data_IF_548843874999
#
_entry.id   IF_548843874999
#
_cell.length_a   1.000
_cell.length_b   1.000
_cell.length_c   1.000
_cell.angle_alpha   90.00
_cell.angle_beta   90.00
_cell.angle_gamma   90.00
#
_symmetry.space_group_name_H-M   'P 1'
#
loop_
_entity.id
_entity.type
_entity.pdbx_description
1 polymer ?
#
# COMPACT_ATOMS: atom_id res chain seq x y z
N UNK A 1 -27.35 26.51 29.79
CA UNK A 1 -27.34 27.69 30.74
C UNK A 1 -28.26 27.40 31.81
N UNK A 2 -28.22 26.68 32.98
CA UNK A 2 -28.75 26.42 34.16
C UNK A 2 -28.41 27.12 34.94
N UNK A 3 -28.89 29.07 34.88
CA UNK A 3 -28.62 29.74 35.86
C UNK A 3 -29.14 29.10 37.54
N UNK A 4 -28.01 28.83 37.90
CA UNK A 4 -28.23 28.29 39.91
C UNK A 4 -28.78 29.91 40.27
N UNK A 5 -29.16 30.08 41.01
CA UNK A 5 -29.90 31.42 42.07
C UNK A 5 -28.95 30.94 43.00
N UNK A 6 -27.62 31.61 42.84
CA UNK A 6 -26.74 32.03 43.87
C UNK A 6 -27.19 32.32 44.65
N UNK A 7 -27.91 33.95 44.39
CA UNK A 7 -28.13 35.02 45.39
C UNK A 7 -29.28 34.43 46.60
N UNK A 8 -30.51 33.51 45.93
CA UNK A 8 -31.06 32.76 46.77
C UNK A 8 -30.53 31.79 47.71
N UNK A 9 -29.20 31.41 47.60
CA UNK A 9 -28.43 30.46 48.55
C UNK A 9 -27.88 31.20 49.22
N UNK A 10 -27.08 32.62 48.69
CA UNK A 10 -26.68 33.60 49.88
C UNK A 10 -27.45 34.58 50.44
N UNK A 11 -28.68 34.53 50.13
CA UNK A 11 -29.81 35.09 50.85
C UNK A 11 -30.05 34.05 52.25
N UNK A 12 -30.81 32.70 52.34
CA UNK A 12 -30.97 32.33 53.06
C UNK A 12 -29.67 31.83 53.95
N UNK A 13 -28.47 31.98 53.21
CA UNK A 13 -27.19 31.78 54.50
C UNK A 13 -27.19 33.37 55.54
N UNK A 14 -27.60 34.95 54.84
CA UNK A 14 -27.53 35.64 55.27
C UNK A 14 -28.63 35.94 56.76
N UNK A 15 -29.45 35.39 55.98
CA UNK A 15 -31.05 35.56 57.16
C UNK A 15 -30.39 33.87 58.29
N UNK A 16 -29.84 33.61 58.19
CA UNK A 16 -28.94 32.67 59.50
C UNK A 16 -27.98 33.23 59.94
N UNK A 17 -27.39 34.00 59.70
CA UNK A 17 -25.83 35.10 60.32
C UNK A 17 -26.82 36.46 60.73
N UNK A 18 -27.78 37.08 60.23
CA UNK A 18 -28.06 38.30 60.65
C UNK A 18 -28.71 38.59 62.03
N UNK A 19 -29.69 37.46 62.57
CA UNK A 19 -30.17 37.29 63.88
C UNK A 19 -30.14 36.30 64.65
N UNK A 20 -28.99 36.50 65.31
CA UNK A 20 -28.19 36.51 66.90
C UNK A 20 -29.03 36.88 67.66
N UNK A 21 -30.50 37.50 67.75
CA UNK A 21 -31.57 38.08 68.83
C UNK A 21 -32.86 37.92 68.73
N UNK A 22 -33.60 36.52 68.38
CA UNK A 22 -34.78 36.34 69.00
C UNK A 22 -34.78 34.63 69.09
N UNK A 23 -33.81 33.91 70.33
CA UNK A 23 -34.09 32.42 70.38
C UNK A 23 -35.56 31.85 71.33
N UNK A 24 -35.94 32.79 71.85
CA UNK A 24 -37.02 32.36 72.64
C UNK A 24 -38.96 32.38 71.77
N UNK A 25 -38.62 33.64 71.17
CA UNK A 25 -40.12 33.15 70.51
C UNK A 25 -40.27 32.29 69.54
N UNK A 26 -39.20 31.86 69.15
CA UNK A 26 -39.85 30.14 68.56
C UNK A 26 -39.88 28.65 68.79
N UNK A 27 -40.29 29.16 70.03
CA UNK A 27 -40.59 28.04 71.83
C UNK A 27 -42.45 27.56 71.14
N UNK A 28 -42.95 28.57 70.20
CA UNK A 28 -44.13 27.98 69.71
C UNK A 28 -45.34 27.47 68.39
N UNK A 29 -43.64 27.12 67.95
CA UNK A 29 -43.96 26.15 66.18
C UNK A 29 -43.35 25.32 65.92
N UNK A 30 -43.08 24.31 66.86
CA UNK A 30 -42.33 23.23 66.73
C UNK A 30 -42.02 22.23 65.25
N UNK A 31 -43.60 22.46 64.57
CA UNK A 31 -44.23 21.90 63.57
C UNK A 31 -43.32 23.23 62.27
N UNK A 32 -42.78 24.37 62.23
CA UNK A 32 -42.63 25.14 61.31
C UNK A 32 -40.55 24.92 61.15
N UNK A 33 -40.23 24.24 62.06
CA UNK A 33 -38.52 24.30 62.46
C UNK A 33 -38.15 22.82 62.19
N UNK A 34 -39.66 21.91 62.44
CA UNK A 34 -39.45 20.18 61.65
C UNK A 34 -39.55 20.36 60.03
N UNK A 35 -40.47 21.08 59.35
CA UNK A 35 -40.42 21.37 58.08
C UNK A 35 -39.28 22.05 57.57
N UNK A 36 -38.54 22.74 57.71
CA UNK A 36 -37.82 23.89 57.50
C UNK A 36 -36.51 22.85 57.21
N UNK A 37 -36.05 22.20 58.55
CA UNK A 37 -34.89 21.35 58.91
C UNK A 37 -35.22 20.16 57.29
N UNK A 38 -36.20 19.67 57.45
CA UNK A 38 -36.89 18.53 56.25
C UNK A 38 -36.09 19.27 54.95
N UNK A 39 -37.12 20.65 54.19
CA UNK A 39 -36.49 21.11 53.05
C UNK A 39 -35.47 21.33 53.59
N UNK A 40 -34.20 21.88 54.02
CA UNK A 40 -32.80 22.43 54.33
C UNK A 40 -32.03 20.90 53.91
N UNK A 41 -32.76 19.64 54.44
CA UNK A 41 -31.87 18.29 54.14
C UNK A 41 -32.48 17.76 52.69
N UNK A 42 -33.33 18.26 52.29
CA UNK A 42 -33.80 18.10 50.60
C UNK A 42 -33.01 18.58 49.49
N UNK A 43 -32.69 20.13 50.29
CA UNK A 43 -31.98 20.99 49.09
C UNK A 43 -30.71 20.46 49.57
N UNK A 44 -29.86 19.95 50.27
CA UNK A 44 -28.91 19.40 50.23
C UNK A 44 -28.46 17.73 49.57
N UNK A 45 -29.67 17.53 49.71
CA UNK A 45 -29.44 16.06 48.72
C UNK A 45 -29.87 16.21 47.51
N UNK A 46 -30.38 17.23 46.96
CA UNK A 46 -30.35 17.55 45.49
C UNK A 46 -29.22 18.52 45.22
N UNK A 47 -28.69 19.00 45.76
CA UNK A 47 -27.11 19.45 45.87
C UNK A 47 -25.88 18.18 45.73
N UNK A 48 -26.09 17.77 46.34
CA UNK A 48 -25.25 16.51 46.72
C UNK A 48 -25.63 16.04 45.17
N UNK A 49 -26.66 15.68 44.87
CA UNK A 49 -27.08 14.51 43.60
C UNK A 49 -26.77 15.80 42.52
N UNK A 50 -26.66 16.64 42.56
CA UNK A 50 -26.40 17.41 41.29
C UNK A 50 -25.10 17.79 41.25
N UNK A 51 -24.13 18.04 41.91
CA UNK A 51 -22.64 17.77 42.09
C UNK A 51 -22.12 17.42 41.27
N UNK A 52 -22.84 15.29 42.45
CA UNK A 52 -22.05 14.17 41.54
C UNK A 52 -22.44 14.54 39.85
N UNK A 53 -23.58 14.44 39.42
CA UNK A 53 -23.84 14.48 38.21
C UNK A 53 -23.24 15.60 37.60
N UNK A 54 -22.61 16.75 37.92
CA UNK A 54 -21.74 17.82 37.41
C UNK A 54 -20.06 17.14 36.85
N UNK A 55 -19.89 16.68 38.37
CA UNK A 55 -18.36 15.47 38.27
C UNK A 55 -18.25 14.73 37.24
N UNK A 56 -19.49 13.76 36.67
CA UNK A 56 -19.59 13.14 35.86
C UNK A 56 -19.43 13.42 34.40
N UNK A 57 -20.30 14.51 34.59
CA UNK A 57 -20.25 15.12 33.50
C UNK A 57 -18.66 16.05 32.87
N UNK A 58 -18.33 16.25 33.71
CA UNK A 58 -16.77 16.58 33.58
C UNK A 58 -15.65 15.87 33.24
N UNK A 59 -15.90 15.03 33.70
CA UNK A 59 -15.20 13.65 33.33
C UNK A 59 -15.53 12.66 32.14
N UNK A 60 -16.70 13.03 31.77
CA UNK A 60 -17.33 12.62 30.27
C UNK A 60 -16.42 13.40 29.43
N UNK A 61 -16.63 14.93 29.70
CA UNK A 61 -16.13 16.22 28.62
C UNK A 61 -14.50 16.28 28.52
N UNK A 62 -14.05 15.41 29.34
CA UNK A 62 -12.36 15.71 29.28
C UNK A 62 -12.01 14.00 28.95
N UNK A 63 -12.67 12.96 28.60
CA UNK A 63 -12.41 11.61 28.53
C UNK A 63 -12.32 11.83 26.27
N UNK A 64 -13.50 12.79 26.43
CA UNK A 64 -14.24 13.13 24.78
C UNK A 64 -13.37 13.87 24.28
N UNK A 65 -12.86 14.94 25.04
CA UNK A 65 -11.47 15.79 24.37
C UNK A 65 -10.62 15.32 24.07
N UNK A 66 -9.98 13.84 24.76
CA UNK A 66 -9.00 13.40 24.90
C UNK A 66 -9.18 12.49 23.78
N UNK A 67 -9.95 12.06 23.47
CA UNK A 67 -10.59 11.34 22.55
C UNK A 67 -10.97 11.95 21.19
N UNK A 68 -10.82 13.23 21.02
CA UNK A 68 -11.06 14.15 19.57
C UNK A 68 -9.37 14.56 19.01
N UNK A 69 -8.51 15.20 20.18
CA UNK A 69 -7.28 15.28 20.07
C UNK A 69 -6.50 13.71 19.56
N UNK A 70 -6.66 12.67 20.11
CA UNK A 70 -5.90 12.00 19.65
C UNK A 70 -5.80 11.23 18.44
N UNK A 71 -7.68 11.53 17.98
CA UNK A 71 -8.17 11.45 16.03
C UNK A 71 -7.56 12.22 15.55
N UNK A 72 -7.53 14.00 16.08
CA UNK A 72 -6.93 14.24 15.31
C UNK A 72 -4.99 14.27 15.21
N UNK A 73 -4.46 13.83 16.25
CA UNK A 73 -3.24 13.51 15.64
C UNK A 73 -3.19 12.30 15.40
N UNK A 74 -3.60 11.59 15.16
CA UNK A 74 -3.37 10.45 13.69
C UNK A 74 -4.08 10.78 11.90
N UNK A 75 -5.06 11.48 12.66
CA UNK A 75 -5.09 12.02 11.20
C UNK A 75 -4.19 12.91 10.61
N UNK A 76 -3.41 13.92 11.15
CA UNK A 76 -2.36 14.77 10.56
C UNK A 76 -0.73 13.70 10.79
N UNK A 77 -1.02 12.46 10.96
CA UNK A 77 0.03 11.48 10.63
C UNK A 77 -0.17 11.12 9.26
N UNK A 78 -1.49 10.52 9.07
CA UNK A 78 -2.22 9.50 8.13
C UNK A 78 -2.05 10.39 6.89
N UNK A 79 -3.21 12.06 6.46
CA UNK A 79 -3.22 12.92 6.17
C UNK A 79 -2.34 13.15 4.35
N UNK A 80 -1.17 13.44 4.91
CA UNK A 80 -0.03 13.73 4.35
C UNK A 80 0.42 12.64 3.56
N UNK A 81 0.57 11.69 4.21
CA UNK A 81 1.02 10.21 3.49
C UNK A 81 -0.01 9.48 2.81
N UNK A 82 -1.21 9.58 3.05
CA UNK A 82 -2.01 9.13 2.18
C UNK A 82 -2.48 10.03 0.72
N UNK A 83 -2.12 11.27 0.76
CA UNK A 83 -2.00 12.08 -0.50
C UNK A 83 -0.95 12.15 -1.05
N UNK A 84 0.08 12.07 -0.97
CA UNK A 84 1.51 11.16 -1.33
C UNK A 84 1.25 10.23 -1.39
N UNK A 85 1.26 9.21 -1.33
CA UNK A 85 0.67 7.56 -1.86
C UNK A 85 -0.22 7.42 -3.29
N UNK A 86 -1.48 8.37 -3.06
CA UNK A 86 -2.70 8.63 -3.91
C UNK A 86 -1.65 9.06 -5.50
N UNK A 87 -1.07 9.81 -4.94
CA UNK A 87 -0.08 10.42 -6.17
C UNK A 87 0.94 9.72 -6.86
N UNK A 88 1.53 9.07 -6.02
CA UNK A 88 2.63 8.16 -6.28
C UNK A 88 1.91 6.74 -6.49
N UNK A 89 0.62 6.20 -6.41
CA UNK A 89 0.05 5.36 -6.95
C UNK A 89 -0.64 5.32 -8.73
N UNK A 90 -1.46 6.74 -8.43
CA UNK A 90 -1.53 7.42 -10.10
C UNK A 90 -1.05 7.33 -11.14
N UNK A 91 0.69 7.87 -10.41
CA UNK A 91 1.89 8.13 -12.08
C UNK A 91 2.42 6.62 -11.80
N UNK A 92 2.08 6.08 -11.03
CA UNK A 92 2.76 4.72 -11.36
C UNK A 92 2.00 3.65 -12.47
N UNK A 93 0.87 3.69 -12.03
CA UNK A 93 0.01 2.55 -12.71
C UNK A 93 0.20 3.06 -14.42
N UNK A 94 0.52 4.84 -15.04
CA UNK A 94 0.30 5.54 -15.93
C UNK A 94 2.41 4.55 -16.49
N UNK A 95 2.62 4.06 -15.80
CA UNK A 95 4.56 4.09 -15.61
C UNK A 95 4.72 2.71 -15.77
N UNK A 96 3.82 1.85 -15.76
CA UNK A 96 3.82 0.24 -15.05
C UNK A 96 4.95 -0.61 -15.89
N UNK A 97 5.30 -0.45 -17.08
CA UNK A 97 6.21 -1.28 -18.54
C UNK A 97 7.71 -0.84 -18.12
N UNK A 98 8.60 -1.99 -18.18
CA UNK A 98 9.41 -2.12 -17.94
C UNK A 98 10.56 -1.92 -18.93
N UNK A 99 11.80 -1.30 -19.42
CA UNK A 99 12.93 -0.74 -20.12
C UNK A 99 13.45 -2.26 -20.05
N UNK A 100 13.53 -3.66 -18.94
CA UNK A 100 14.62 -4.40 -19.35
C UNK A 100 14.22 -5.06 -17.94
N UNK A 101 15.25 -6.17 -17.85
CA UNK A 101 15.01 -7.35 -16.18
C UNK A 101 15.70 -6.33 -15.09
N UNK A 102 16.70 -5.60 -15.54
CA UNK A 102 16.93 -4.49 -14.14
C UNK A 102 16.43 -3.37 -13.64
N UNK A 103 15.65 -2.98 -14.71
CA UNK A 103 14.58 -2.19 -14.44
C UNK A 103 13.32 -2.59 -13.94
N UNK A 104 13.04 -3.64 -14.14
CA UNK A 104 11.43 -4.35 -13.98
C UNK A 104 11.56 -4.75 -12.32
N UNK A 105 13.08 -4.85 -11.59
CA UNK A 105 13.69 -5.34 -10.77
C UNK A 105 13.79 -4.45 -9.56
N UNK A 106 13.99 -2.84 -10.26
CA UNK A 106 13.92 -1.75 -9.77
C UNK A 106 12.43 -1.22 -9.44
N UNK A 107 11.47 -1.14 -10.23
CA UNK A 107 10.13 -0.94 -9.96
C UNK A 107 9.63 -1.67 -8.53
N UNK A 108 9.85 -3.21 -8.99
CA UNK A 108 9.35 -4.03 -7.95
C UNK A 108 10.13 -3.82 -6.39
N UNK A 109 11.68 -3.57 -6.20
CA UNK A 109 11.88 -3.30 -5.02
C UNK A 109 11.76 -1.84 -4.56
N UNK A 110 11.64 -0.78 -5.18
CA UNK A 110 10.88 0.10 -4.95
C UNK A 110 9.59 0.13 -4.45
N UNK A 111 8.78 -0.91 -4.96
CA UNK A 111 7.30 -1.03 -4.58
C UNK A 111 6.97 -1.73 -3.50
N UNK A 112 8.15 -3.09 -2.78
CA UNK A 112 8.13 -3.63 -1.72
C UNK A 112 8.71 -2.45 -0.41
N UNK A 113 9.46 -1.50 -0.87
CA UNK A 113 9.85 -0.31 0.71
C UNK A 113 8.27 0.03 0.54
N UNK A 114 7.64 0.42 -0.80
CA UNK A 114 6.76 1.48 -0.37
C UNK A 114 5.12 0.14 0.43
N UNK A 115 5.49 -1.01 0.07
CA UNK A 115 4.50 -1.85 0.72
C UNK A 115 5.18 -1.85 2.18
N UNK A 116 6.55 -1.82 2.56
CA UNK A 116 6.83 -1.86 4.24
C UNK A 116 6.55 -0.37 4.95
N UNK A 117 6.34 0.60 4.17
CA UNK A 117 5.84 2.03 4.49
C UNK A 117 4.17 1.70 4.71
N UNK A 118 3.58 1.41 4.08
CA UNK A 118 1.99 1.04 4.00
C UNK A 118 1.90 -0.15 5.71
N UNK A 119 2.63 -0.61 5.67
CA UNK A 119 2.37 -1.66 6.67
C UNK A 119 2.69 -0.96 7.85
N UNK A 120 3.86 0.02 7.71
CA UNK A 120 3.92 1.16 9.27
C UNK A 120 2.78 1.74 9.54
N UNK A 121 2.27 2.44 8.78
CA UNK A 121 1.09 2.78 8.54
C UNK A 121 -0.31 2.54 9.00
N UNK A 122 -0.69 1.22 8.70
CA UNK A 122 -1.48 0.35 9.09
C UNK A 122 -1.67 0.38 10.63
N UNK A 123 -1.08 0.61 11.40
CA UNK A 123 -0.70 0.78 12.83
C UNK A 123 -1.71 1.68 13.21
N UNK A 124 -1.30 3.23 12.70
CA UNK A 124 -1.64 4.24 12.66
C UNK A 124 -3.38 4.52 12.31
N UNK A 125 -3.29 4.00 11.00
CA UNK A 125 -4.71 3.53 10.53
C UNK A 125 -5.67 3.22 11.60
N UNK A 126 -5.27 1.75 11.72
CA UNK A 126 -6.18 0.74 12.64
C UNK A 126 -6.54 1.63 14.11
N UNK A 127 -6.10 2.36 14.82
CA UNK A 127 -5.70 3.35 16.01
C UNK A 127 -6.94 4.26 15.89
N UNK A 128 -6.68 4.67 14.58
CA UNK A 128 -7.84 5.92 14.39
C UNK A 128 -9.10 5.37 14.36
N UNK A 129 -9.10 4.03 13.46
CA UNK A 129 -10.38 3.66 13.14
C UNK A 129 -11.22 3.05 14.80
N UNK A 130 -10.18 2.36 15.53
CA UNK A 130 -10.90 2.09 16.86
C UNK A 130 -11.25 3.18 17.65
N UNK A 131 -10.91 4.69 17.62
CA UNK A 131 -11.55 5.60 17.83
C UNK A 131 -12.68 6.37 17.98
N UNK A 132 -12.90 5.93 16.00
CA UNK A 132 -14.03 6.27 15.30
C UNK A 132 -15.09 6.38 16.32
N UNK A 133 -15.06 5.03 16.74
CA UNK A 133 -16.12 4.93 17.74
C UNK A 133 -16.66 5.76 19.23
N UNK A 134 -15.21 6.13 19.20
CA UNK A 134 -15.39 6.64 20.92
C UNK A 134 -15.59 8.71 20.52
N UNK A 135 -15.31 8.68 19.29
CA UNK A 135 -15.95 10.48 18.81
C UNK A 135 -17.40 10.31 18.31
N UNK A 136 -18.52 9.57 19.01
CA UNK A 136 -19.75 9.13 18.26
C UNK A 136 -20.72 10.51 18.21
N UNK A 137 -20.28 11.43 18.43
CA UNK A 137 -20.75 12.81 18.84
C UNK A 137 -20.19 13.98 18.28
N UNK A 138 -19.22 13.62 17.37
CA UNK A 138 -18.14 14.75 16.58
C UNK A 138 -18.71 14.28 15.44
N UNK A 139 -19.72 14.36 14.66
CA UNK A 139 -19.65 14.45 12.95
C UNK A 139 -18.95 14.48 11.93
N UNK A 140 -18.54 15.54 11.74
CA UNK A 140 -17.50 16.37 10.81
C UNK A 140 -16.33 15.14 11.26
N UNK A 141 -15.57 15.16 12.62
CA UNK A 141 -14.74 14.23 12.86
C UNK A 141 -15.06 12.51 12.11
N UNK A 142 -16.50 11.92 12.40
CA UNK A 142 -16.76 11.05 11.86
C UNK A 142 -16.54 11.03 10.10
N UNK A 143 -16.94 12.15 9.58
CA UNK A 143 -17.08 11.79 8.26
C UNK A 143 -15.21 11.92 7.69
N UNK A 144 -14.58 12.84 7.87
CA UNK A 144 -12.85 12.76 8.11
C UNK A 144 -12.99 11.33 8.09
N UNK A 145 -12.96 10.83 9.23
CA UNK A 145 -12.20 9.28 8.83
C UNK A 145 -13.01 8.60 8.42
N UNK A 146 -14.21 8.38 8.39
CA UNK A 146 -15.22 7.72 7.01
C UNK A 146 -14.17 7.62 5.70
N UNK A 147 -14.42 9.30 4.88
CA UNK A 147 -13.04 9.65 4.26
C UNK A 147 -11.49 8.62 3.40
N UNK A 148 -11.08 9.07 5.16
CA UNK A 148 -9.78 8.39 5.15
C UNK A 148 -9.76 6.99 4.97
N UNK A 149 -10.83 6.31 5.68
CA UNK A 149 -10.71 5.14 5.67
C UNK A 149 -10.79 4.59 4.04
N UNK A 150 -12.10 5.73 3.45
CA UNK A 150 -12.20 5.12 1.70
C UNK A 150 -10.99 4.86 1.11
N UNK A 151 -10.32 6.13 1.32
CA UNK A 151 -9.10 6.29 0.42
C UNK A 151 -8.09 5.61 0.94
N UNK A 152 -7.84 5.08 1.88
CA UNK A 152 -7.04 4.10 2.39
C UNK A 152 -7.31 2.70 1.75
N UNK A 153 -8.70 2.26 1.35
CA UNK A 153 -9.26 0.84 1.34
C UNK A 153 -8.55 1.03 -0.29
N UNK A 154 -8.99 2.52 -1.16
CA UNK A 154 -8.33 2.15 -2.48
C UNK A 154 -6.76 1.87 -2.63
N UNK A 155 -6.49 2.76 -1.62
CA UNK A 155 -4.52 2.96 -1.92
C UNK A 155 -4.46 1.41 -1.33
N UNK A 156 -4.71 0.46 -0.88
CA UNK A 156 -4.62 -0.99 -0.78
C UNK A 156 -4.98 -1.54 -1.39
N UNK A 157 -6.30 -1.58 -2.13
CA UNK A 157 -5.86 -2.66 -3.45
C UNK A 157 -5.52 -1.97 -4.76
N UNK A 158 -4.93 -0.79 -5.01
CA UNK A 158 -4.13 -0.33 -6.16
C UNK A 158 -2.61 -0.89 -5.79
N UNK A 159 -2.47 -0.72 -4.54
CA UNK A 159 -1.20 -1.47 -4.53
C UNK A 159 -0.58 -2.78 -4.57
N UNK A 160 -1.49 -3.44 -4.15
CA UNK A 160 -1.64 -4.81 -4.33
C UNK A 160 -2.07 -5.83 -5.11
N UNK A 161 -2.46 -4.81 -6.71
CA UNK A 161 -2.95 -4.72 -7.61
C UNK A 161 -1.60 -4.41 -8.69
N UNK A 162 -0.74 -3.25 -8.12
CA UNK A 162 0.49 -3.07 -8.52
C UNK A 162 1.50 -3.84 -8.24
N UNK A 163 1.65 -4.52 -7.14
CA UNK A 163 2.30 -5.69 -6.62
C UNK A 163 2.62 -6.71 -7.73
N UNK A 164 0.94 -7.02 -7.68
CA UNK A 164 0.91 -8.23 -8.94
C UNK A 164 1.24 -8.06 -10.53
N UNK A 165 0.87 -6.75 -11.20
CA UNK A 165 1.82 -6.60 -12.48
C UNK A 165 3.34 -6.50 -11.97
N UNK A 166 4.17 -6.05 -11.08
CA UNK A 166 5.53 -5.96 -11.28
C UNK A 166 6.03 -7.23 -10.77
N UNK A 167 5.82 -8.58 -9.81
CA UNK A 167 5.58 -9.56 -9.80
C UNK A 167 5.83 -9.94 -11.08
N UNK A 168 4.30 -10.02 -11.85
CA UNK A 168 4.35 -10.93 -13.24
C UNK A 168 5.67 -10.35 -14.15
N UNK A 169 5.49 -8.86 -14.15
CA UNK A 169 6.58 -8.27 -15.19
C UNK A 169 7.98 -8.68 -14.93
N UNK A 170 8.97 -8.83 -13.41
CA UNK A 170 9.78 -9.17 -13.15
C UNK A 170 10.01 -10.70 -13.26
N UNK A 171 9.18 -11.48 -13.34
CA UNK A 171 8.89 -13.04 -13.61
C UNK A 171 9.17 -13.02 -15.07
N UNK A 172 8.26 -12.51 -16.31
CA UNK A 172 8.45 -12.87 -17.46
C UNK A 172 9.96 -11.95 -18.14
N UNK A 173 10.50 -11.15 -17.45
CA UNK A 173 11.80 -10.63 -17.77
C UNK A 173 12.81 -11.25 -17.63
N UNK A 174 12.66 -12.32 -16.63
CA UNK A 174 14.09 -12.82 -15.97
C UNK A 174 13.51 -14.54 -16.48
N UNK A 175 12.17 -14.96 -17.20
CA UNK A 175 12.42 -16.40 -17.94
C UNK A 175 13.20 -16.08 -18.95
N UNK A 176 12.39 -14.83 -20.11
CA UNK A 176 12.71 -14.45 -20.70
C UNK A 176 14.33 -14.21 -21.73
N UNK A 177 14.74 -13.34 -20.20
CA UNK A 177 16.16 -12.68 -20.28
C UNK A 177 17.19 -14.39 -20.34
N UNK A 178 16.88 -14.80 -19.12
CA UNK A 178 17.57 -16.56 -19.25
C UNK A 178 17.48 -17.36 -20.50
N UNK A 179 16.25 -17.56 -21.09
CA UNK A 179 15.87 -18.12 -22.16
C UNK A 179 16.72 -17.49 -23.60
N UNK A 180 16.79 -15.97 -23.63
CA UNK A 180 17.30 -15.42 -25.15
C UNK A 180 18.85 -15.83 -24.24
N UNK A 181 19.14 -15.58 -23.09
CA UNK A 181 21.18 -15.52 -23.17
C UNK A 181 21.41 -16.96 -23.32
N UNK A 182 20.66 -17.86 -22.81
CA UNK A 182 20.62 -19.65 -23.40
C UNK A 182 20.89 -19.71 -24.86
N UNK A 183 19.93 -19.49 -25.41
CA UNK A 183 20.11 -19.27 -26.95
C UNK A 183 20.86 -18.62 -28.08
N UNK A 184 20.93 -17.40 -27.29
CA UNK A 184 21.81 -16.73 -27.72
C UNK A 184 23.54 -16.84 -27.74
N UNK A 185 23.84 -16.99 -26.52
CA UNK A 185 25.62 -17.33 -26.41
C UNK A 185 25.37 -19.02 -26.04
N UNK A 186 24.67 -19.38 -26.27
CA UNK A 186 24.63 -21.63 -26.00
C UNK A 186 24.97 -21.64 -27.85
N UNK A 187 23.38 -21.87 -28.31
CA UNK A 187 23.00 -22.60 -29.42
C UNK A 187 23.28 -21.31 -30.02
N UNK A 188 22.96 -20.38 -30.76
CA UNK A 188 23.30 -19.60 -31.93
C UNK A 188 24.58 -19.68 -32.02
N UNK A 189 25.76 -18.97 -31.35
CA UNK A 189 27.16 -19.37 -31.12
C UNK A 189 27.98 -20.16 -31.68
N UNK A 190 27.51 -21.71 -30.86
CA UNK A 190 27.91 -23.03 -31.46
C UNK A 190 27.84 -23.14 -32.63
N UNK A 191 26.40 -22.76 -33.29
CA UNK A 191 26.00 -23.42 -34.76
C UNK A 191 26.75 -21.92 -35.39
N UNK A 192 26.68 -21.30 -35.54
CA UNK A 192 27.97 -20.09 -36.40
C UNK A 192 28.91 -20.58 -36.02
N UNK A 193 29.87 -20.94 -35.24
CA UNK A 193 31.18 -21.41 -35.23
C UNK A 193 31.37 -22.58 -35.56
N UNK A 194 30.39 -23.33 -35.37
CA UNK A 194 30.38 -24.75 -36.28
C UNK A 194 30.21 -24.41 -37.94
N UNK A 195 29.08 -23.67 -38.32
CA UNK A 195 29.03 -23.08 -39.89
C UNK A 195 30.36 -22.40 -40.53
N UNK A 196 30.77 -21.38 -39.58
CA UNK A 196 32.27 -20.92 -40.00
C UNK A 196 32.73 -21.80 -40.07
N UNK A 197 33.21 -23.19 -39.17
CA UNK A 197 34.26 -24.03 -39.45
C UNK A 197 34.46 -24.87 -40.91
N UNK A 198 32.85 -25.07 -40.82
CA UNK A 198 32.49 -25.55 -42.48
C UNK A 198 32.81 -24.46 -43.74
N UNK A 199 32.75 -23.74 -43.48
CA UNK A 199 32.81 -22.49 -44.96
C UNK A 199 34.48 -22.56 -44.78
N UNK A 200 35.34 -22.38 -43.91
CA UNK A 200 36.45 -22.04 -43.82
C UNK A 200 37.60 -22.86 -44.67
N UNK A 201 36.83 -24.36 -44.93
CA UNK A 201 37.41 -25.38 -45.96
C UNK A 201 38.02 -25.23 -46.80
N UNK A 202 38.59 -25.20 -47.14
CA UNK A 202 39.38 -25.01 -48.80
C UNK A 202 39.22 -26.42 -49.58
N UNK A 203 37.77 -26.60 -50.34
CA UNK A 203 37.06 -27.58 -50.91
C UNK A 203 37.91 -28.03 -52.02
N UNK A 204 38.86 -27.42 -52.33
CA UNK A 204 39.80 -27.62 -53.81
C UNK A 204 40.86 -28.05 -53.13
N UNK A 205 41.39 -28.62 -52.10
CA UNK A 205 42.51 -29.26 -51.09
C UNK A 205 41.84 -30.97 -50.26
N UNK A 206 40.10 -30.93 -51.07
CA UNK A 206 39.85 -31.78 -50.42
C UNK A 206 40.51 -33.58 -51.03
N UNK A 207 41.38 -33.62 -51.06
CA UNK A 207 42.09 -34.86 -51.50
C UNK A 207 41.45 -36.32 -50.51
N UNK A 208 41.44 -36.08 -49.80
CA UNK A 208 40.86 -37.23 -48.58
C UNK A 208 39.20 -37.49 -48.54
N UNK A 209 39.37 -39.17 -48.71
CA UNK A 209 37.63 -39.73 -48.44
C UNK A 209 37.59 -39.39 -46.78
N UNK A 210 38.16 -39.67 -46.71
CA UNK A 210 37.76 -39.88 -44.83
C UNK A 210 37.52 -38.47 -44.49
N UNK A 211 38.08 -37.88 -44.71
CA UNK A 211 37.97 -35.80 -44.37
C UNK A 211 36.67 -35.40 -44.88
N UNK A 212 36.52 -35.87 -46.04
CA UNK A 212 34.95 -35.56 -47.10
C UNK A 212 33.97 -35.93 -46.40
N UNK A 213 33.91 -37.51 -45.84
CA UNK A 213 32.99 -37.87 -44.65
C UNK A 213 32.84 -37.71 -43.68
N UNK A 214 33.74 -37.42 -42.89
CA UNK A 214 33.74 -36.28 -41.58
C UNK A 214 33.03 -35.26 -42.02
N UNK A 215 33.54 -34.15 -42.71
CA UNK A 215 32.71 -32.52 -43.14
C UNK A 215 31.02 -32.96 -43.50
N UNK A 216 31.00 -33.93 -44.12
CA UNK A 216 29.35 -33.86 -44.71
C UNK A 216 28.60 -34.37 -43.30
N UNK A 217 29.64 -35.38 -42.52
CA UNK A 217 28.90 -35.62 -41.55
C UNK A 217 28.44 -34.30 -40.23
N UNK A 218 29.23 -33.57 -40.20
CA UNK A 218 29.15 -32.62 -39.10
C UNK A 218 28.40 -31.81 -40.05
N UNK A 219 28.14 -31.36 -41.21
CA UNK A 219 27.23 -30.85 -41.75
C UNK A 219 25.53 -30.91 -41.58
N UNK A 220 25.88 -32.89 -41.36
CA UNK A 220 24.16 -33.39 -41.49
C UNK A 220 23.57 -33.27 -40.03
N UNK A 221 25.16 -33.45 -39.32
CA UNK A 221 24.84 -32.57 -37.11
C UNK A 221 24.35 -31.56 -37.33
N UNK A 222 24.78 -30.66 -37.70
CA UNK A 222 24.42 -28.90 -37.51
C UNK A 222 23.06 -29.06 -38.59
N UNK A 223 22.51 -29.67 -39.40
CA UNK A 223 21.37 -29.48 -39.78
C UNK A 223 20.23 -30.23 -39.03
N UNK A 224 20.49 -31.22 -38.83
CA UNK A 224 19.63 -31.73 -37.79
C UNK A 224 19.31 -31.22 -36.78
N UNK A 225 20.67 -30.53 -36.18
CA UNK A 225 20.95 -29.92 -34.48
C UNK A 225 20.13 -28.52 -34.85
N UNK A 226 20.00 -27.53 -36.06
CA UNK A 226 19.34 -26.54 -36.17
C UNK A 226 17.57 -26.81 -36.56
N UNK A 227 17.41 -27.89 -36.71
CA UNK A 227 16.09 -28.64 -37.22
C UNK A 227 15.42 -28.65 -35.68
N UNK A 228 16.16 -29.30 -35.27
CA UNK A 228 15.91 -29.44 -33.59
C UNK A 228 15.46 -28.94 -32.11
N UNK A 229 16.29 -27.41 -32.55
CA UNK A 229 16.10 -26.32 -32.05
C UNK A 229 15.34 -25.09 -32.83
N UNK A 230 14.49 -25.40 -33.72
CA UNK A 230 13.39 -24.80 -34.67
C UNK A 230 12.57 -24.50 -33.24
N UNK A 231 12.40 -25.50 -32.72
CA UNK A 231 11.05 -25.42 -31.54
C UNK A 231 11.56 -23.99 -30.57
N UNK A 232 12.82 -24.13 -29.99
CA UNK A 232 13.05 -23.16 -28.92
C UNK A 232 13.46 -22.14 -29.69
N UNK A 233 13.64 -21.77 -30.77
CA UNK A 233 13.45 -20.39 -31.47
C UNK A 233 11.97 -19.72 -31.56
N UNK A 234 11.37 -20.64 -31.94
CA UNK A 234 9.64 -20.70 -31.91
C UNK A 234 8.85 -20.27 -30.60
N UNK A 235 9.73 -20.59 -29.35
CA UNK A 235 9.59 -20.37 -28.37
C UNK A 235 9.72 -19.32 -27.49
N UNK A 236 11.23 -18.74 -28.18
CA UNK A 236 11.74 -17.63 -27.57
C UNK A 236 10.82 -16.64 -28.62
N UNK A 237 10.45 -16.60 -29.77
CA UNK A 237 10.06 -15.50 -30.23
C UNK A 237 7.85 -15.27 -30.07
N UNK A 238 7.72 -16.15 -29.11
CA UNK A 238 6.11 -16.26 -28.37
C UNK A 238 6.68 -15.41 -27.27
N UNK A 239 8.11 -15.79 -26.64
CA UNK A 239 7.95 -15.15 -25.48
C UNK A 239 8.15 -13.75 -25.59
N UNK A 240 9.17 -13.00 -26.95
CA UNK A 240 8.85 -12.12 -27.17
C UNK A 240 7.49 -10.82 -27.24
N UNK A 241 6.98 -11.52 -27.88
CA UNK A 241 5.81 -10.88 -28.16
C UNK A 241 4.25 -10.79 -26.24
N UNK A 242 4.48 -11.80 -25.54
CA UNK A 242 4.38 -11.68 -24.92
C UNK A 242 4.75 -10.89 -23.60
N UNK A 243 5.87 -10.47 -23.58
CA UNK A 243 6.85 -9.81 -22.75
C UNK A 243 6.51 -8.26 -23.18
N UNK A 244 5.70 -7.90 -24.56
CA UNK A 244 5.84 -7.04 -25.10
C UNK A 244 4.27 -6.11 -23.95
N UNK A 245 3.29 -6.53 -23.46
CA UNK A 245 2.54 -6.13 -22.51
C UNK A 245 3.33 -5.69 -21.12
N UNK A 246 4.18 -6.06 -21.36
CA UNK A 246 4.76 -5.37 -19.77
C UNK A 246 6.36 -4.75 -20.04
N UNK A 247 6.55 -4.24 -20.81
CA UNK A 247 7.16 -3.43 -21.19
C UNK A 247 6.78 -2.05 -21.49
N UNK A 248 7.63 -0.79 -21.13
CA UNK A 248 7.42 0.59 -21.64
C UNK A 248 7.86 0.51 -23.00
N UNK A 249 7.06 1.61 -23.67
CA UNK A 249 7.40 1.78 -25.05
C UNK A 249 8.95 1.78 -25.32
N UNK A 250 9.48 2.41 -24.96
CA UNK A 250 11.18 1.95 -25.17
C UNK A 250 11.70 0.98 -25.10
N UNK A 251 11.43 -0.06 -24.17
CA UNK A 251 11.58 -1.29 -23.56
C UNK A 251 10.90 -2.45 -25.04
N UNK A 252 9.91 -1.99 -25.53
CA UNK A 252 8.96 -2.57 -26.77
C UNK A 252 10.46 -2.63 -27.74
N UNK A 253 11.00 -1.00 -27.70
CA UNK A 253 11.71 -0.77 -29.30
C UNK A 253 13.01 -1.71 -29.31
N UNK A 254 13.88 -1.76 -28.01
CA UNK A 254 14.31 -2.41 -27.09
C UNK A 254 14.32 -3.64 -27.91
N UNK A 255 13.39 -4.59 -27.35
CA UNK A 255 12.86 -5.58 -27.26
C UNK A 255 12.53 -6.24 -29.21
N UNK A 256 11.90 -5.06 -29.64
CA UNK A 256 12.16 -5.66 -31.43
C UNK A 256 13.17 -5.79 -31.91
N UNK A 257 14.39 -4.67 -31.90
CA UNK A 257 15.68 -4.70 -31.93
C UNK A 257 16.54 -6.14 -32.22
N UNK A 258 16.77 -6.60 -30.64
CA UNK A 258 17.23 -7.68 -30.14
C UNK A 258 16.48 -9.07 -31.16
N UNK A 259 14.74 -9.05 -31.20
CA UNK A 259 14.52 -9.68 -32.07
C UNK A 259 14.83 -10.27 -33.21
N UNK A 260 14.88 -9.15 -34.00
CA UNK A 260 15.11 -8.77 -35.64
C UNK A 260 16.76 -9.18 -35.65
N UNK A 261 17.51 -8.76 -34.77
CA UNK A 261 19.36 -9.84 -34.50
C UNK A 261 19.30 -11.04 -34.63
N UNK A 262 18.23 -11.72 -33.53
CA UNK A 262 18.27 -13.02 -33.16
C UNK A 262 17.45 -13.80 -34.40
N UNK A 263 16.37 -13.08 -35.17
CA UNK A 263 15.91 -14.01 -36.52
C UNK A 263 16.69 -13.18 -37.75
N UNK A 264 17.51 -12.78 -37.75
CA UNK A 264 18.30 -12.46 -38.91
C UNK A 264 19.60 -13.55 -38.72
N UNK A 265 20.38 -14.00 -37.63
CA UNK A 265 21.25 -14.81 -37.46
C UNK A 265 20.64 -16.19 -37.51
N UNK A 266 19.29 -16.66 -37.13
CA UNK A 266 18.77 -17.56 -37.46
C UNK A 266 18.52 -18.12 -38.83
N UNK A 267 18.08 -16.87 -39.30
CA UNK A 267 17.92 -16.76 -40.95
C UNK A 267 18.96 -17.36 -41.90
N UNK A 268 20.28 -16.78 -41.61
CA UNK A 268 21.16 -17.09 -42.04
C UNK A 268 21.83 -18.26 -41.36
N UNK A 269 21.70 -18.82 -40.76
CA UNK A 269 21.71 -19.90 -40.35
C UNK A 269 20.61 -21.41 -41.30
N UNK A 270 19.78 -21.17 -41.25
CA UNK A 270 18.61 -21.89 -42.63
C UNK A 270 19.22 -21.96 -43.75
N UNK A 271 20.11 -21.33 -43.96
CA UNK A 271 20.24 -20.63 -45.35
C UNK A 271 21.58 -21.53 -46.17
N UNK A 272 22.42 -21.97 -45.03
CA UNK A 272 23.58 -22.56 -45.26
C UNK A 272 23.18 -24.20 -45.93
#
# INVERSE_FOLDING_TARGET
RIRIDVAGYLHALSLLHSDGSNLETLRSKPKDLRNTLARLNQLRALAETTSNKINREEEQVVQSRTHVQTSQRYIQQLQPWIEQTESYLNNRFEQAGALNLNDAKQLLDRHKEFLEERRRMLTIFNNLRDEEHTVADQKELQLLIKSLSTRWTNIVSRSDELASIYNAQYRAWGAFDSELNAFRDGTLFDFEQRAHNIVLVDFNKLLDLNRINSLLNDIRLLVENITHHSVNYNSLMKQFNDLKQYSSQEGQRILNEEHLTIEKRWNDLNRL
#
